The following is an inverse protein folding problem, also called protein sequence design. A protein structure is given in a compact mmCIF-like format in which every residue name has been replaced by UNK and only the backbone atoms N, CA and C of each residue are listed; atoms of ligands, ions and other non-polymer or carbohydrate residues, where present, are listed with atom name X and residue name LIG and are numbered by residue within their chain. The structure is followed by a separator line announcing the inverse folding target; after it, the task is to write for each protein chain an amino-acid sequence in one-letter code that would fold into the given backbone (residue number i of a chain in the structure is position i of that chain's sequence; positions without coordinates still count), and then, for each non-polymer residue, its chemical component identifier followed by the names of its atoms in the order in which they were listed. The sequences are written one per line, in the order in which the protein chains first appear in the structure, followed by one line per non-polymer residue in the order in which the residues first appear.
data_IF_597350371114
#
_entry.id   IF_597350371114
#
_cell.length_a   1.000
_cell.length_b   1.000
_cell.length_c   1.000
_cell.angle_alpha   90.00
_cell.angle_beta   90.00
_cell.angle_gamma   90.00
#
_symmetry.space_group_name_H-M   'P 1'
#
loop_
_entity.id
_entity.type
_entity.pdbx_description
1 polymer ?
#
# COMPACT_ATOMS: atom_id res chain seq x y z
N UNK A 1 -16.88 7.42 -24.73
CA UNK A 1 -16.92 5.89 -23.99
C UNK A 1 -15.89 6.21 -23.10
N UNK A 2 -17.06 6.34 -21.79
CA UNK A 2 -15.66 6.80 -20.52
C UNK A 2 -14.41 5.73 -20.06
N UNK A 3 -13.17 5.82 -20.20
CA UNK A 3 -12.14 5.06 -19.86
C UNK A 3 -12.49 4.95 -18.72
N UNK A 4 -12.66 3.41 -18.09
CA UNK A 4 -12.94 3.40 -16.47
C UNK A 4 -11.75 3.40 -15.79
N UNK A 5 -11.12 4.60 -15.87
CA UNK A 5 -9.68 4.99 -15.04
C UNK A 5 -9.71 3.89 -13.58
N UNK A 6 -8.87 2.93 -13.69
CA UNK A 6 -8.59 1.95 -12.70
C UNK A 6 -7.99 2.84 -11.41
N UNK A 7 -9.16 3.05 -10.54
CA UNK A 7 -8.68 4.21 -9.13
C UNK A 7 -8.02 3.31 -8.39
N UNK A 8 -6.77 3.88 -8.53
CA UNK A 8 -5.77 3.15 -7.69
C UNK A 8 -5.39 3.95 -5.88
N UNK A 9 -6.12 3.13 -5.13
CA UNK A 9 -5.45 3.72 -3.57
C UNK A 9 -4.26 3.17 -3.34
N UNK A 10 -3.33 4.20 -2.37
CA UNK A 10 -2.17 4.15 -1.94
C UNK A 10 -2.46 3.99 -0.48
N UNK A 11 -2.34 2.67 0.54
CA UNK A 11 -2.66 2.48 1.77
C UNK A 11 -1.46 2.09 2.27
N UNK A 12 -1.10 3.14 3.62
CA UNK A 12 -0.14 3.12 4.07
C UNK A 12 0.15 1.43 4.42
N UNK A 13 1.16 0.74 4.79
CA UNK A 13 1.89 -0.64 5.02
C UNK A 13 1.37 -0.74 6.21
N UNK A 14 1.42 0.09 7.04
CA UNK A 14 0.58 -0.21 8.90
C UNK A 14 -0.66 -0.53 8.91
N UNK A 15 -1.61 -0.10 7.77
CA UNK A 15 -2.95 -0.65 7.53
C UNK A 15 -2.88 -1.45 7.37
N UNK A 16 -2.35 -1.75 6.08
CA UNK A 16 -2.47 -3.07 5.31
C UNK A 16 -1.80 -4.19 6.01
N UNK A 17 -0.63 -4.34 6.96
CA UNK A 17 -0.20 -5.22 7.53
C UNK A 17 -0.54 -5.42 9.32
N UNK A 18 -2.26 -4.32 9.55
CA UNK A 18 -2.53 -4.97 10.52
C UNK A 18 -3.58 -5.83 10.24
N UNK A 19 -4.06 -6.50 11.82
CA UNK A 19 -4.82 -7.67 12.27
C UNK A 19 -5.72 -6.92 11.89
N UNK A 20 -6.33 -7.03 11.47
CA UNK A 20 -8.44 -7.41 11.38
C UNK A 20 -8.69 -8.52 10.76
N UNK A 21 -10.05 -8.90 10.99
CA UNK A 21 -11.55 -9.67 10.35
C UNK A 21 -12.08 -8.75 9.83
N UNK A 22 -12.47 -8.20 9.00
CA UNK A 22 -13.54 -7.21 8.20
C UNK A 22 -14.61 -8.19 7.64
N UNK A 23 -15.54 -7.77 7.99
CA UNK A 23 -16.75 -8.84 6.94
C UNK A 23 -16.32 -7.53 5.48
N UNK A 24 -17.09 -7.85 4.20
CA UNK A 24 -17.04 -7.13 3.31
C UNK A 24 -17.79 -5.98 3.08
N UNK A 25 -18.43 -5.47 4.05
CA UNK A 25 -18.87 -4.00 4.53
C UNK A 25 -18.05 -3.43 5.04
N UNK A 26 -17.62 -4.23 6.16
CA UNK A 26 -16.57 -3.44 6.79
C UNK A 26 -15.26 -2.85 5.95
N UNK A 27 -14.92 -3.99 5.30
CA UNK A 27 -13.83 -3.53 4.27
C UNK A 27 -14.21 -2.45 2.93
N UNK A 28 -15.23 -2.27 2.80
CA UNK A 28 -16.03 -1.27 2.01
C UNK A 28 -15.80 0.07 1.95
N UNK A 29 -16.34 0.11 3.59
CA UNK A 29 -16.03 1.23 4.21
C UNK A 29 -14.94 2.00 4.48
N UNK A 30 -13.99 0.72 5.04
CA UNK A 30 -12.38 1.05 4.76
C UNK A 30 -11.75 1.75 4.10
N UNK A 31 -11.92 1.06 2.82
CA UNK A 31 -11.40 1.77 1.23
C UNK A 31 -12.11 2.71 1.50
N UNK A 32 -13.30 3.20 1.51
CA UNK A 32 -13.65 4.70 1.26
C UNK A 32 -13.09 5.49 2.08
N UNK A 33 -13.11 5.19 3.68
CA UNK A 33 -12.65 6.23 4.55
C UNK A 33 -11.24 6.00 3.93
N UNK A 34 -10.14 5.40 2.93
CA UNK A 34 -8.77 5.61 2.94
C UNK A 34 -9.02 6.46 1.86
N UNK A 35 -9.65 6.53 0.71
CA UNK A 35 -9.96 7.05 -0.61
C UNK A 35 -10.28 8.17 -0.14
N UNK A 36 -10.89 8.69 0.39
CA UNK A 36 -11.39 10.06 0.94
C UNK A 36 -10.71 10.73 1.91
N UNK A 37 -9.65 10.48 2.36
CA UNK A 37 -8.43 10.81 3.14
C UNK A 37 -7.43 11.27 1.66
N UNK A 38 -7.21 10.28 1.17
CA UNK A 38 -6.16 10.50 -0.22
C UNK A 38 -6.39 11.59 -1.19
N UNK A 39 -7.86 11.71 -1.03
CA UNK A 39 -8.89 12.81 -2.19
C UNK A 39 -8.09 13.77 -1.58
N UNK A 40 -8.40 13.97 -0.05
CA UNK A 40 -7.84 15.05 0.18
C UNK A 40 -6.61 15.45 0.51
N UNK A 41 -5.67 14.70 0.41
CA UNK A 41 -3.93 15.17 0.85
C UNK A 41 -3.19 15.12 -0.49
N UNK A 42 -4.69 15.24 -1.79
CA UNK A 42 -4.30 15.27 -3.03
C UNK A 42 -4.56 17.03 -3.56
N UNK A 43 -5.09 17.31 -2.75
CA UNK A 43 -5.82 19.15 -2.52
C UNK A 43 -4.90 19.57 -2.07
N UNK A 44 -4.13 20.87 -2.77
CA UNK A 44 -3.07 21.78 -2.30
C UNK A 44 -3.68 22.95 -1.43
N UNK A 45 -4.55 22.48 -0.59
CA UNK A 45 -4.93 23.20 0.52
C UNK A 45 -4.18 23.20 1.95
N UNK A 46 -2.98 23.75 2.19
CA UNK A 46 -2.27 24.08 3.77
C UNK A 46 -2.87 23.75 4.99
N UNK A 47 -4.04 24.50 4.98
CA UNK A 47 -5.16 24.72 6.72
C UNK A 47 -6.06 22.85 6.38
N UNK A 48 -6.16 22.99 5.17
CA UNK A 48 -7.31 21.32 5.10
C UNK A 48 -5.82 20.18 5.94
N UNK A 49 -5.12 20.61 4.97
CA UNK A 49 -3.83 19.24 5.33
C UNK A 49 -3.32 19.67 7.23
N UNK A 50 -3.17 20.39 7.91
CA UNK A 50 -3.09 21.01 9.27
C UNK A 50 -4.18 19.64 10.11
N UNK A 51 -5.40 19.87 9.84
CA UNK A 51 -6.30 19.51 10.37
C UNK A 51 -5.94 17.58 10.10
N UNK A 52 -5.38 17.25 9.13
CA UNK A 52 -5.61 15.74 9.33
C UNK A 52 -3.95 15.21 10.21
N UNK A 53 -3.27 16.52 10.48
CA UNK A 53 -2.40 15.58 11.49
C UNK A 53 -2.53 16.21 12.92
N UNK A 54 -3.63 17.35 13.03
CA UNK A 54 -4.04 18.27 13.93
C UNK A 54 -4.80 16.97 15.22
N UNK A 55 -5.50 17.56 16.29
CA UNK A 55 -6.17 16.67 17.33
C UNK A 55 -7.90 16.64 16.72
N UNK A 56 -8.06 17.50 15.46
CA UNK A 56 -9.31 17.77 15.18
C UNK A 56 -10.32 16.60 14.67
N UNK A 57 -11.30 16.36 14.81
CA UNK A 57 -12.22 15.51 14.70
C UNK A 57 -12.38 15.01 13.38
N UNK A 58 -11.47 14.26 12.51
CA UNK A 58 -11.76 14.38 11.05
C UNK A 58 -13.43 13.20 10.75
N UNK A 59 -14.11 14.32 10.21
CA UNK A 59 -15.52 13.65 9.50
C UNK A 59 -15.78 13.07 8.22
N UNK A 60 -15.99 12.18 8.00
CA UNK A 60 -16.22 11.81 6.59
C UNK A 60 -18.11 11.57 6.42
N UNK A 61 -18.51 12.34 5.33
CA UNK A 61 -19.94 12.06 4.53
C UNK A 61 -20.18 11.48 3.30
N UNK A 62 -20.85 10.61 3.43
CA UNK A 62 -21.05 9.86 2.15
C UNK A 62 -22.79 9.04 2.23
N UNK A 63 -22.67 8.83 0.73
CA UNK A 63 -24.08 8.00 0.35
C UNK A 63 -23.96 6.56 0.18
N UNK A 64 -24.53 5.58 0.44
CA UNK A 64 -24.22 3.97 0.02
C UNK A 64 -24.00 3.71 -1.03
N UNK A 65 -24.52 4.41 -1.84
CA UNK A 65 -24.33 4.11 -3.37
C UNK A 65 -22.93 4.70 -3.67
N UNK A 66 -21.62 5.71 -3.54
CA UNK A 66 -20.55 6.15 -3.42
C UNK A 66 -19.73 4.86 -2.54
N UNK A 67 -19.89 4.26 -1.88
CA UNK A 67 -19.56 2.81 -1.83
C UNK A 67 -19.48 1.57 -2.71
N UNK A 68 -21.10 1.38 -2.52
CA UNK A 68 -21.46 0.22 -3.27
C UNK A 68 -22.65 0.61 -3.98
N UNK A 69 -22.78 0.49 -5.45
CA UNK A 69 -24.24 1.00 -6.03
C UNK A 69 -24.87 0.23 -6.17
N UNK A 70 -24.57 -1.00 -5.69
CA UNK A 70 -26.12 -2.21 -5.49
C UNK A 70 -26.16 -2.34 -4.19
N UNK A 71 -25.82 -1.72 -3.17
CA UNK A 71 -26.36 -1.94 -1.81
C UNK A 71 -26.97 -0.67 -1.20
N UNK A 72 -28.33 -1.79 -1.23
CA UNK A 72 -29.78 -0.76 -0.79
C UNK A 72 -29.95 -1.36 0.96
N UNK A 73 -29.34 -2.70 1.59
CA UNK A 73 -29.40 -2.44 2.82
C UNK A 73 -28.35 -2.10 3.93
N UNK A 74 -29.50 -1.27 4.43
CA UNK A 74 -29.46 0.20 5.11
C UNK A 74 -28.90 -0.67 6.85
N UNK A 75 -29.72 -1.82 6.59
CA UNK A 75 -29.17 -2.60 8.20
C UNK A 75 -27.57 -3.63 7.77
N UNK A 76 -27.48 -3.58 7.25
CA UNK A 76 -25.95 -4.18 6.56
C UNK A 76 -24.81 -3.04 7.04
N UNK A 77 -25.40 -1.94 6.52
CA UNK A 77 -24.37 -0.67 6.78
C UNK A 77 -24.24 -0.48 8.45
N UNK A 78 -25.70 -0.41 9.01
CA UNK A 78 -25.78 -0.02 10.32
C UNK A 78 -24.68 -1.45 11.23
N UNK A 79 -24.70 -2.21 10.94
CA UNK A 79 -23.94 -3.61 11.56
C UNK A 79 -22.52 -3.25 10.91
N UNK A 80 -21.89 -3.02 9.87
CA UNK A 80 -20.86 -2.66 10.06
C UNK A 80 -20.11 -1.69 10.51
N UNK A 81 -20.86 -0.33 10.26
CA UNK A 81 -20.38 0.64 11.00
C UNK A 81 -20.09 0.37 12.85
N UNK A 82 -21.54 -0.40 13.27
CA UNK A 82 -21.02 -0.68 14.31
C UNK A 82 -20.16 -1.74 14.50
N UNK A 83 -19.97 -2.56 13.95
CA UNK A 83 -18.64 -3.40 13.88
C UNK A 83 -17.21 -3.13 13.74
N UNK A 84 -16.87 -1.61 13.04
CA UNK A 84 -16.31 -0.97 13.21
C UNK A 84 -15.75 -0.64 13.65
N UNK A 85 -16.64 0.14 14.56
CA UNK A 85 -16.17 1.19 16.21
C UNK A 85 -15.68 0.07 17.21
N UNK A 86 -15.93 -1.40 17.59
CA UNK A 86 -15.42 -2.12 17.98
C UNK A 86 -14.65 -3.12 17.55
N UNK A 87 -13.67 -3.04 16.30
CA UNK A 87 -12.66 -3.10 15.73
C UNK A 87 -11.18 -2.57 16.49
N UNK A 88 -10.81 -3.01 17.06
CA UNK A 88 -9.06 -2.32 17.57
C UNK A 88 -7.93 -2.50 16.56
N UNK A 89 -7.25 -1.15 16.48
CA UNK A 89 -6.30 -0.96 15.53
C UNK A 89 -4.94 -0.97 16.31
N UNK A 90 -4.77 -1.61 17.04
CA UNK A 90 -3.20 -1.94 17.92
C UNK A 90 -1.90 -1.65 17.58
N UNK A 91 -1.41 -0.64 17.91
CA UNK A 91 0.04 -0.11 17.38
C UNK A 91 0.91 -1.04 19.25
N UNK A 92 1.67 -1.56 19.11
CA UNK A 92 2.32 -1.87 20.71
C UNK A 92 3.90 -2.07 19.18
N UNK A 93 4.48 -0.56 20.09
CA UNK A 93 6.08 -0.37 19.91
C UNK A 93 7.09 -0.19 21.12
N UNK A 94 8.42 0.05 21.30
CA UNK A 94 9.03 0.02 22.31
C UNK A 94 9.12 1.36 22.86
N UNK A 95 8.05 2.24 22.50
CA UNK A 95 8.33 3.66 22.93
C UNK A 95 6.13 3.86 23.51
N UNK A 96 5.32 3.19 23.00
CA UNK A 96 4.29 3.05 23.32
C UNK A 96 3.37 2.14 23.06
N UNK A 97 2.29 2.11 23.43
CA UNK A 97 1.26 0.93 23.15
C UNK A 97 -0.09 2.17 22.99
N UNK A 98 -0.84 1.76 21.81
CA UNK A 98 -2.04 2.43 21.21
C UNK A 98 -2.78 1.70 20.53
N UNK A 99 -4.05 1.50 21.21
CA UNK A 99 -4.95 0.77 20.85
C UNK A 99 -5.95 1.49 20.60
N UNK A 100 -6.72 1.95 19.45
CA UNK A 100 -8.27 2.76 18.85
C UNK A 100 -8.52 2.01 17.87
N UNK A 101 -10.07 2.70 17.79
CA UNK A 101 -11.12 2.08 17.14
C UNK A 101 -10.62 2.95 15.65
N UNK A 102 -11.27 1.87 14.29
CA UNK A 102 -10.82 2.78 13.21
C UNK A 102 -12.06 3.78 12.70
N UNK A 103 -13.57 3.46 13.54
CA UNK A 103 -14.47 4.32 13.64
C UNK A 103 -14.58 4.68 15.10
N UNK A 104 -15.38 6.15 15.23
CA UNK A 104 -15.66 6.43 16.65
C UNK A 104 -16.89 6.68 16.52
N UNK A 105 -17.77 7.12 15.72
CA UNK A 105 -18.73 6.73 15.72
C UNK A 105 -19.66 6.47 14.14
N UNK A 106 -21.08 6.56 13.85
CA UNK A 106 -21.18 7.00 12.67
C UNK A 106 -23.06 7.17 12.98
N UNK A 107 -23.39 7.87 12.22
CA UNK A 107 -24.64 8.26 11.85
C UNK A 107 -25.41 8.13 10.80
N UNK A 108 -26.52 8.08 10.43
CA UNK A 108 -27.48 7.81 9.24
C UNK A 108 -28.59 9.29 9.58
N UNK A 109 -28.24 9.98 8.71
CA UNK A 109 -29.41 11.10 8.22
C UNK A 109 -30.44 10.70 7.35
N UNK A 110 -32.01 10.07 7.97
CA UNK A 110 -32.72 9.37 7.03
C UNK A 110 -33.37 10.47 6.33
N UNK A 111 -33.31 11.82 6.39
CA UNK A 111 -33.93 12.72 5.33
C UNK A 111 -33.32 13.23 4.40
N UNK A 112 -32.31 12.99 4.86
CA UNK A 112 -29.94 13.68 3.33
C UNK A 112 -30.28 12.27 3.06
N UNK A 113 -30.21 10.85 3.64
CA UNK A 113 -29.92 9.63 3.29
C UNK A 113 -28.69 9.66 2.75
N UNK A 114 -28.20 10.36 3.90
CA UNK A 114 -26.31 10.66 3.97
C UNK A 114 -25.98 9.85 5.27
N UNK A 115 -24.80 9.34 5.26
CA UNK A 115 -23.80 9.12 6.35
C UNK A 115 -22.95 9.91 6.58
N UNK A 116 -22.46 10.10 8.65
CA UNK A 116 -21.72 10.79 8.54
C UNK A 116 -20.49 9.50 9.52
N UNK A 117 -19.58 9.58 9.74
CA UNK A 117 -18.88 8.70 10.25
C UNK A 117 -17.66 9.73 10.51
N UNK A 118 -16.81 9.02 11.78
CA UNK A 118 -16.01 9.74 12.61
C UNK A 118 -15.25 8.94 12.77
N UNK A 119 -13.82 9.37 11.81
CA UNK A 119 -12.70 8.71 12.30
C UNK A 119 -11.91 9.41 13.62
N UNK A 120 -11.33 8.80 14.44
CA UNK A 120 -10.32 8.80 15.37
C UNK A 120 -9.24 9.66 15.31
N UNK A 121 -8.08 10.75 15.48
CA UNK A 121 -7.38 11.66 14.89
C UNK A 121 -6.37 10.97 15.86
N UNK A 122 -5.90 10.20 16.50
CA UNK A 122 -5.17 9.26 16.70
C UNK A 122 -4.82 8.10 15.87
N UNK A 123 -5.99 7.87 14.50
CA UNK A 123 -5.55 6.51 13.76
C UNK A 123 -5.21 7.37 12.16
N UNK A 124 -5.30 8.89 12.36
CA UNK A 124 -5.34 9.92 10.79
C UNK A 124 -3.91 9.76 10.97
N UNK A 125 -2.78 9.62 11.63
CA UNK A 125 -1.80 9.94 11.09
C UNK A 125 -0.86 8.52 10.54
N UNK A 126 -1.97 7.31 11.10
CA UNK A 126 -1.32 5.83 10.34
C UNK A 126 -1.98 6.27 9.10
N UNK A 127 -3.33 7.19 8.43
CA UNK A 127 -3.93 6.44 7.40
C UNK A 127 -3.15 7.40 6.50
N UNK A 128 -2.58 8.86 6.71
CA UNK A 128 -1.98 9.80 5.92
C UNK A 128 -0.48 9.66 5.79
N UNK A 129 0.63 8.73 6.64
CA UNK A 129 1.92 8.67 6.55
C UNK A 129 2.21 7.73 5.84
N UNK A 130 2.95 7.75 4.86
CA UNK A 130 3.04 7.09 3.33
C UNK A 130 4.81 6.90 3.79
N UNK A 131 5.23 7.43 5.14
CA UNK A 131 6.75 7.12 5.54
C UNK A 131 6.80 5.73 5.96
N UNK A 132 6.68 5.03 6.31
CA UNK A 132 6.66 3.32 6.47
C UNK A 132 5.78 2.79 5.11
N UNK A 133 6.41 3.46 3.89
CA UNK A 133 6.07 2.52 2.66
C UNK A 133 4.39 2.91 3.22
N UNK A 134 3.94 1.70 1.66
CA UNK A 134 2.23 2.00 1.63
C UNK A 134 2.19 0.72 0.65
N UNK A 135 1.29 0.54 0.55
CA UNK A 135 0.69 -0.17 -0.58
C UNK A 135 -0.12 0.01 -1.47
N UNK A 136 0.11 -0.04 -2.78
CA UNK A 136 -0.68 0.38 -4.17
C UNK A 136 -1.44 -0.70 -4.83
N UNK A 137 -2.74 -0.90 -5.22
CA UNK A 137 -3.60 -1.58 -5.43
C UNK A 137 -4.77 -0.59 -6.23
N UNK A 138 -5.47 -1.48 -7.24
CA UNK A 138 -6.84 -1.47 -7.77
C UNK A 138 -7.90 -1.19 -6.66
N UNK A 139 -8.41 0.07 -6.91
CA UNK A 139 -10.05 0.18 -5.70
C UNK A 139 -11.00 -0.87 -6.54
N UNK A 140 -11.34 -1.44 -7.71
CA UNK A 140 -12.31 -1.61 -8.74
C UNK A 140 -11.95 -3.17 -8.39
N UNK A 141 -10.87 -3.56 -8.70
CA UNK A 141 -10.34 -5.14 -7.93
C UNK A 141 -10.82 -5.33 -6.73
N UNK A 142 -10.37 -4.70 -5.59
CA UNK A 142 -10.32 -5.40 -4.35
C UNK A 142 -12.10 -5.40 -4.32
N UNK A 143 -12.65 -4.64 -4.40
CA UNK A 143 -14.32 -4.79 -4.25
C UNK A 143 -15.01 -5.84 -5.19
N UNK A 144 -14.77 -6.57 -5.56
CA UNK A 144 -14.83 -7.31 -6.62
C UNK A 144 -14.73 -8.62 -5.93
N UNK A 145 -13.54 -8.57 -5.06
CA UNK A 145 -13.13 -10.00 -4.17
C UNK A 145 -13.60 -10.49 -3.03
N UNK A 146 -13.46 -11.83 -2.60
CA UNK A 146 -14.24 -11.94 -0.98
C UNK A 146 -13.16 -11.20 -0.04
N UNK A 147 -13.52 -11.40 1.09
CA UNK A 147 -12.87 -10.91 2.02
C UNK A 147 -11.11 -11.40 2.11
N UNK A 148 -11.36 -12.78 1.90
CA UNK A 148 -9.98 -13.33 2.07
C UNK A 148 -9.03 -13.01 1.32
N UNK A 149 -9.83 -13.03 -0.22
CA UNK A 149 -9.35 -12.89 -0.96
C UNK A 149 -8.51 -11.15 -1.25
N UNK A 150 -9.54 -10.16 -1.01
CA UNK A 150 -8.75 -8.82 -0.35
C UNK A 150 -7.95 -8.35 0.38
N UNK A 151 -7.43 -9.80 1.08
CA UNK A 151 -6.36 -9.75 1.71
C UNK A 151 -5.21 -10.24 1.54
N UNK A 152 -5.70 -11.68 0.73
CA UNK A 152 -4.24 -11.61 -0.20
C UNK A 152 -3.93 -10.41 -0.85
N UNK A 153 -4.77 -9.82 -1.94
CA UNK A 153 -4.39 -9.34 -2.99
C UNK A 153 -3.92 -8.60 -2.69
N UNK A 154 -3.67 -7.67 -1.21
CA UNK A 154 -3.16 -6.50 -0.74
C UNK A 154 -2.29 -6.88 -0.35
N UNK A 155 -1.94 -7.89 0.14
CA UNK A 155 -0.31 -8.20 1.06
C UNK A 155 0.74 -8.99 -0.62
N UNK A 156 -0.24 -9.36 -1.77
CA UNK A 156 0.84 -9.37 -3.01
C UNK A 156 0.79 -7.72 -3.29
N UNK A 157 0.33 -7.46 -3.46
CA UNK A 157 0.41 -5.92 -4.25
C UNK A 157 1.49 -5.50 -3.53
N UNK A 158 2.33 -5.44 -2.71
CA UNK A 158 2.89 -4.82 -1.63
C UNK A 158 4.62 -5.19 -2.58
N UNK A 159 4.91 -6.59 -2.99
CA UNK A 159 5.81 -7.12 -3.62
C UNK A 159 5.91 -7.17 -4.77
N UNK A 160 5.79 -6.03 -5.67
CA UNK A 160 6.03 -5.00 -7.00
C UNK A 160 7.05 -5.76 -7.40
N UNK A 161 8.15 -6.01 -6.98
CA UNK A 161 9.60 -6.00 -8.07
C UNK A 161 9.89 -6.97 -7.33
N UNK A 162 9.89 -7.98 -6.84
CA UNK A 162 10.55 -9.63 -6.64
C UNK A 162 9.64 -10.39 -7.13
N UNK A 163 8.52 -10.11 -7.45
CA UNK A 163 7.47 -11.08 -8.11
C UNK A 163 7.50 -12.68 -7.69
N UNK A 164 7.71 -12.41 -6.16
CA UNK A 164 7.71 -14.20 -4.91
C UNK A 164 7.63 -13.77 -3.71
N UNK A 165 6.85 -13.92 -3.42
CA UNK A 165 6.85 -14.19 -1.81
C UNK A 165 6.80 -15.22 -1.45
N UNK A 166 6.93 -15.48 0.24
CA UNK A 166 6.96 -16.46 0.68
C UNK A 166 6.54 -16.32 2.42
N UNK A 167 5.89 -17.12 3.04
CA UNK A 167 5.12 -17.20 4.09
C UNK A 167 4.56 -18.57 4.84
N UNK A 168 4.88 -18.74 6.18
CA UNK A 168 4.77 -19.60 6.73
C UNK A 168 3.48 -19.39 6.80
N UNK A 169 2.64 -21.37 6.45
CA UNK A 169 0.84 -21.50 6.55
C UNK A 169 0.29 -20.92 7.76
N UNK A 170 0.63 -21.05 8.87
CA UNK A 170 0.54 -20.95 10.14
C UNK A 170 0.59 -18.78 10.30
N UNK A 171 1.68 -18.42 9.91
CA UNK A 171 2.11 -16.70 9.86
C UNK A 171 1.02 -16.19 8.88
N UNK A 172 0.59 -17.15 7.76
CA UNK A 172 -0.30 -16.43 6.83
C UNK A 172 -2.20 -16.57 7.39
N UNK A 173 -1.93 -17.94 8.28
CA UNK A 173 -3.30 -17.60 8.69
C UNK A 173 -3.64 -16.85 10.12
N UNK A 174 -2.65 -16.75 10.79
CA UNK A 174 -2.30 -15.49 11.80
C UNK A 174 -3.03 -14.26 11.37
N UNK A 175 -2.18 -13.90 10.11
CA UNK A 175 -2.05 -12.78 9.41
C UNK A 175 -3.94 -12.60 8.92
N UNK A 176 -4.33 -13.38 8.78
CA UNK A 176 -6.04 -13.33 8.01
C UNK A 176 -7.12 -13.73 9.23
N UNK A 177 -6.64 -13.74 10.77
CA UNK A 177 -7.16 -14.43 12.26
C UNK A 177 -7.84 -15.12 11.61
N UNK A 178 -7.42 -16.31 11.05
CA UNK A 178 -8.07 -18.05 10.93
C UNK A 178 -7.31 -18.56 11.81
N UNK A 179 -7.04 -18.45 12.92
CA UNK A 179 -6.25 -19.31 13.85
C UNK A 179 -7.53 -20.85 14.08
N UNK A 180 -8.32 -20.20 14.28
CA UNK A 180 -9.22 -21.33 15.01
C UNK A 180 -10.44 -21.58 13.93
N UNK A 181 -9.93 -21.59 12.49
CA UNK A 181 -11.00 -22.00 11.56
C UNK A 181 -9.53 -23.07 10.67
N UNK A 182 -10.51 -24.24 10.03
CA UNK A 182 -9.69 -24.97 9.34
C UNK A 182 -8.54 -26.09 10.04
N UNK A 183 -9.19 -27.11 10.52
CA UNK A 183 -8.04 -27.98 11.26
C UNK A 183 -6.73 -28.29 10.77
N UNK A 184 -7.41 -28.94 9.31
CA UNK A 184 -6.59 -29.56 8.28
C UNK A 184 -5.86 -28.41 7.20
N UNK A 185 -4.61 -28.37 6.42
CA UNK A 185 -3.89 -27.27 5.78
C UNK A 185 -4.74 -27.83 4.35
N UNK A 186 -5.25 -28.89 4.08
CA UNK A 186 -5.71 -29.10 3.05
C UNK A 186 -7.15 -28.58 2.88
N UNK A 187 -8.06 -28.64 3.71
CA UNK A 187 -9.32 -26.91 4.01
C UNK A 187 -8.81 -25.72 3.84
N UNK A 188 -8.47 -25.51 4.47
CA UNK A 188 -7.18 -23.55 4.45
C UNK A 188 -6.87 -23.69 2.81
N UNK A 189 -5.98 -24.44 2.02
CA UNK A 189 -5.26 -24.46 0.86
C UNK A 189 -6.27 -24.00 0.26
N UNK A 190 -7.62 -25.14 -0.19
CA UNK A 190 -9.07 -25.42 -0.92
C UNK A 190 -9.32 -24.43 -0.98
N UNK A 191 -9.85 -23.74 0.16
CA UNK A 191 -11.07 -22.49 0.56
C UNK A 191 -10.39 -21.08 0.64
N UNK A 192 -9.32 -20.97 1.01
CA UNK A 192 -8.85 -19.30 1.28
C UNK A 192 -7.68 -19.42 0.13
N UNK A 193 -6.73 -20.54 -0.29
CA UNK A 193 -5.26 -19.71 -1.28
C UNK A 193 -6.10 -20.38 -2.95
N UNK A 194 -6.70 -21.32 -2.86
CA UNK A 194 -6.99 -21.65 -4.34
C UNK A 194 -8.12 -20.81 -4.44
N UNK A 195 -9.44 -20.29 -3.73
CA UNK A 195 -10.63 -19.36 -3.87
C UNK A 195 -9.77 -18.19 -4.52
N UNK A 196 -9.06 -17.26 -3.96
CA UNK A 196 -8.11 -16.19 -3.79
C UNK A 196 -7.47 -16.68 -5.39
N UNK A 197 -6.79 -17.13 -5.41
CA UNK A 197 -6.07 -17.58 -6.56
C UNK A 197 -7.13 -17.76 -8.07
N UNK A 198 -8.39 -18.27 -8.07
CA UNK A 198 -9.29 -18.11 -8.36
C UNK A 198 -9.92 -16.48 -8.87
N UNK A 199 -10.29 -16.66 -8.56
CA UNK A 199 -10.55 -14.74 -8.25
C UNK A 199 -10.11 -13.76 -8.55
N UNK A 200 -9.02 -13.67 -8.13
CA UNK A 200 -7.78 -13.12 -8.54
C UNK A 200 -7.53 -13.10 -10.24
N UNK A 201 -7.50 -14.42 -10.40
CA UNK A 201 -6.70 -14.43 -12.17
C UNK A 201 -8.40 -14.09 -12.96
N UNK A 202 -9.23 -14.52 -12.64
CA UNK A 202 -10.59 -14.40 -13.40
C UNK A 202 -10.35 -12.54 -13.75
N UNK A 203 -10.36 -12.33 -12.91
CA UNK A 203 -10.13 -10.69 -12.49
C UNK A 203 -9.04 -10.22 -13.92
N UNK A 204 -7.93 -10.91 -13.73
CA UNK A 204 -6.58 -10.65 -14.51
C UNK A 204 -6.78 -10.60 -16.07
N UNK A 205 -7.73 -11.75 -16.35
CA UNK A 205 -7.83 -12.54 -17.47
C UNK A 205 -8.76 -11.50 -18.09
N UNK A 206 -9.91 -10.87 -17.12
CA UNK A 206 -10.80 -9.64 -17.91
C UNK A 206 -10.11 -8.55 -17.68
N UNK A 207 -8.76 -8.21 -17.67
CA UNK A 207 -8.29 -7.00 -18.12
C UNK A 207 -8.63 -5.72 -16.36
N UNK A 208 -9.42 -6.29 -15.61
CA UNK A 208 -9.92 -5.55 -14.33
C UNK A 208 -8.94 -6.33 -13.03
N UNK A 209 -7.65 -6.59 -13.15
CA UNK A 209 -6.88 -6.57 -11.99
C UNK A 209 -5.39 -6.54 -13.19
N UNK A 210 -4.60 -5.73 -12.51
CA UNK A 210 -3.13 -5.76 -12.86
C UNK A 210 -1.81 -6.76 -12.05
N UNK A 211 -2.33 -7.85 -11.61
CA UNK A 211 -1.89 -8.26 -10.93
C UNK A 211 -2.74 -9.63 -10.55
N UNK A 212 -2.03 -11.05 -10.83
CA UNK A 212 -2.46 -12.37 -10.03
C UNK A 212 -0.98 -13.10 -10.12
N UNK A 213 -1.74 -14.20 -9.10
CA UNK A 213 -0.45 -14.60 -8.11
C UNK A 213 -0.98 -16.27 -8.27
N UNK A 214 -0.19 -17.35 -8.11
CA UNK A 214 -0.39 -18.71 -8.13
C UNK A 214 0.43 -19.52 -6.90
N UNK A 215 0.08 -20.22 -6.15
CA UNK A 215 0.41 -21.25 -5.20
C UNK A 215 1.80 -21.68 -6.07
N UNK A 216 2.49 -21.48 -5.97
CA UNK A 216 4.23 -22.01 -6.64
C UNK A 216 4.58 -23.62 -5.91
N UNK A 217 4.98 -23.35 -4.62
CA UNK A 217 4.89 -24.80 -3.80
C UNK A 217 4.52 -24.41 -2.36
N UNK A 218 4.16 -25.71 -1.97
CA UNK A 218 4.15 -25.63 -0.45
C UNK A 218 4.49 -26.92 0.38
N UNK A 219 5.56 -26.75 0.62
CA UNK A 219 6.58 -27.73 0.96
C UNK A 219 6.62 -27.53 2.79
N UNK A 220 6.54 -28.71 3.45
CA UNK A 220 7.39 -28.66 4.82
C UNK A 220 8.45 -29.92 5.19
N UNK A 221 9.06 -29.33 6.43
CA UNK A 221 10.16 -30.50 6.68
C UNK A 221 9.80 -31.85 7.09
N UNK A 222 10.05 -33.02 7.37
CA UNK A 222 10.16 -34.04 7.52
C UNK A 222 9.37 -33.92 8.97
N UNK A 223 8.15 -34.65 9.53
CA UNK A 223 8.45 -34.41 10.90
C UNK A 223 7.66 -33.28 11.65
N UNK A 224 7.42 -32.19 10.72
CA UNK A 224 6.85 -30.86 10.98
C UNK A 224 5.57 -30.80 11.35
N UNK A 225 4.70 -30.16 12.00
CA UNK A 225 2.74 -29.65 11.90
C UNK A 225 3.00 -29.58 10.49
N UNK A 226 1.79 -29.73 10.05
CA UNK A 226 1.49 -29.41 8.65
C UNK A 226 1.00 -27.65 8.23
N UNK A 227 0.79 -26.80 9.50
CA UNK A 227 0.81 -25.34 9.20
C UNK A 227 2.29 -25.07 9.28
N UNK A 228 3.23 -25.89 9.56
CA UNK A 228 4.72 -24.96 9.16
C UNK A 228 5.15 -25.20 8.46
N UNK A 229 4.63 -25.52 6.56
CA UNK A 229 4.69 -25.36 5.64
C UNK A 229 5.07 -24.10 4.96
N UNK A 230 5.92 -24.04 4.11
CA UNK A 230 6.34 -22.83 3.59
C UNK A 230 5.97 -22.80 2.25
N UNK A 231 4.94 -21.62 2.24
CA UNK A 231 4.00 -21.59 1.26
C UNK A 231 4.67 -20.24 0.05
N UNK A 232 5.34 -20.85 -1.07
CA UNK A 232 6.08 -19.81 -2.41
C UNK A 232 4.87 -19.61 -3.07
N UNK A 233 4.40 -18.23 -2.93
CA UNK A 233 3.59 -17.69 -4.35
C UNK A 233 4.44 -16.99 -5.30
N UNK A 234 3.92 -17.22 -7.02
CA UNK A 234 4.72 -16.28 -7.76
C UNK A 234 3.48 -15.47 -8.14
N UNK A 235 4.40 -13.55 -8.36
CA UNK A 235 3.31 -13.17 -8.81
C UNK A 235 3.54 -12.84 -10.07
N UNK A 236 2.36 -12.68 -10.47
CA UNK A 236 2.41 -12.41 -11.87
C UNK A 236 1.93 -10.64 -12.25
N UNK A 237 2.15 -9.86 -13.63
CA UNK A 237 1.31 -8.60 -14.18
C UNK A 237 0.69 -8.32 -15.04
N UNK A 238 0.12 -7.63 -15.23
CA UNK A 238 -0.21 -7.33 -16.81
C UNK A 238 0.78 -6.74 -17.07
N UNK A 239 0.48 -6.68 -19.08
CA UNK A 239 1.37 -6.01 -19.72
C UNK A 239 1.49 -4.82 -19.55
N UNK A 240 0.79 -4.07 -19.49
CA UNK A 240 0.22 -2.75 -18.42
C UNK A 240 1.08 -1.90 -17.57
N UNK A 241 1.28 -2.75 -16.93
CA UNK A 241 2.01 -2.69 -15.54
C UNK A 241 3.41 -3.00 -15.51
N UNK A 242 3.92 -4.39 -16.27
CA UNK A 242 5.32 -3.93 -16.98
C UNK A 242 5.85 -2.79 -17.73
N UNK A 243 5.17 -2.45 -18.82
CA UNK A 243 5.19 -1.23 -19.60
C UNK A 243 4.79 0.17 -18.72
N UNK A 244 4.58 0.26 -17.42
CA UNK A 244 4.00 1.49 -16.66
C UNK A 244 5.49 1.42 -15.75
N UNK A 245 5.86 0.51 -14.91
CA UNK A 245 7.22 0.22 -14.30
C UNK A 245 8.20 0.19 -14.78
N UNK A 246 8.31 -0.41 -16.31
CA UNK A 246 9.93 0.04 -17.11
C UNK A 246 9.78 2.14 -17.56
N UNK A 247 8.60 2.59 -17.70
CA UNK A 247 8.69 4.11 -17.88
C UNK A 247 9.33 4.42 -16.70
N UNK A 248 8.46 4.21 -15.64
CA UNK A 248 8.68 5.06 -14.63
C UNK A 248 10.37 4.69 -13.98
N UNK A 249 11.27 3.69 -14.33
CA UNK A 249 12.37 3.42 -14.53
C UNK A 249 13.10 4.45 -15.27
N UNK A 250 12.97 4.32 -16.21
CA UNK A 250 13.50 5.23 -17.14
C UNK A 250 13.54 6.82 -16.92
N UNK A 251 11.83 6.97 -16.61
CA UNK A 251 11.71 8.55 -16.28
C UNK A 251 12.93 8.83 -14.91
N UNK A 252 12.99 7.93 -14.04
CA UNK A 252 13.74 8.36 -13.05
C UNK A 252 15.39 8.33 -13.17
N UNK A 253 15.58 7.11 -13.83
CA UNK A 253 16.76 7.74 -14.99
C UNK A 253 17.12 8.63 -15.17
N UNK A 254 15.90 9.38 -16.31
CA UNK A 254 16.41 10.74 -16.82
C UNK A 254 16.50 11.46 -16.17
N UNK A 255 15.59 11.37 -14.91
CA UNK A 255 15.98 13.19 -13.66
C UNK A 255 17.01 12.82 -13.19
N UNK A 256 17.43 11.60 -12.58
CA UNK A 256 18.64 11.54 -11.29
C UNK A 256 19.96 11.85 -12.63
N UNK A 257 19.87 11.30 -14.32
CA UNK A 257 20.94 11.63 -14.95
C UNK A 257 20.88 13.35 -15.47
N UNK A 258 19.63 13.93 -14.86
CA UNK A 258 19.29 15.32 -15.46
C UNK A 258 20.00 16.15 -13.84
N UNK A 259 19.78 16.04 -12.98
CA UNK A 259 20.25 16.54 -11.67
C UNK A 259 21.76 15.98 -11.66
N UNK A 260 22.32 14.65 -11.69
CA UNK A 260 23.56 14.74 -11.49
C UNK A 260 24.53 15.48 -12.72
N UNK A 261 24.09 15.88 -14.19
CA UNK A 261 24.95 16.46 -15.18
C UNK A 261 24.95 18.15 -14.23
N UNK A 262 23.71 18.52 -13.76
CA UNK A 262 23.71 19.98 -13.27
C UNK A 262 24.12 20.37 -11.58
N UNK A 263 24.79 19.19 -11.27
CA UNK A 263 25.36 18.71 -9.65
C UNK A 263 27.29 18.68 -10.25
N UNK A 264 27.30 17.88 -11.38
CA UNK A 264 28.62 17.49 -11.90
C UNK A 264 28.72 17.69 -13.42
N UNK A 265 29.09 18.72 -13.62
CA UNK A 265 29.05 19.53 -14.86
C UNK A 265 30.24 19.03 -15.60
N UNK A 266 31.54 19.49 -14.78
CA UNK A 266 32.78 18.97 -15.07
C UNK A 266 33.65 17.60 -14.94
N UNK A 267 32.25 16.85 -14.16
CA UNK A 267 33.07 15.55 -14.28
C UNK A 267 31.92 14.16 -14.06
N UNK A 268 31.76 14.24 -15.26
CA UNK A 268 30.17 13.51 -15.94
C UNK A 268 30.82 12.22 -15.67
N UNK A 269 31.87 11.58 -15.72
CA UNK A 269 32.47 10.41 -15.76
C UNK A 269 32.16 9.56 -14.47
N UNK A 270 32.23 10.74 -12.95
CA UNK A 270 31.73 10.08 -11.99
C UNK A 270 30.40 9.79 -11.92
N UNK A 271 29.76 10.98 -12.66
CA UNK A 271 28.35 10.80 -12.60
C UNK A 271 27.49 9.83 -13.34
N UNK A 272 28.45 9.18 -14.38
CA UNK A 272 27.80 8.07 -15.28
C UNK A 272 27.82 6.73 -14.48
N UNK A 273 29.53 6.85 -13.92
CA UNK A 273 30.06 5.36 -13.16
C UNK A 273 28.60 5.58 -11.64
N UNK A 274 28.48 6.00 -10.87
CA UNK A 274 27.44 5.97 -9.88
C UNK A 274 26.25 5.76 -10.30
N UNK A 275 25.80 6.54 -11.42
CA UNK A 275 24.59 5.85 -12.07
C UNK A 275 24.48 4.72 -12.31
N UNK A 276 25.11 4.07 -13.29
CA UNK A 276 25.60 2.63 -13.73
C UNK A 276 25.74 1.58 -12.53
N UNK A 277 26.22 1.82 -10.99
CA UNK A 277 26.07 1.42 -10.27
C UNK A 277 24.96 1.00 -9.13
N UNK A 278 24.22 2.10 -9.42
CA UNK A 278 23.00 2.13 -8.84
C UNK A 278 21.74 1.64 -9.27
N UNK A 279 22.10 1.59 -11.11
CA UNK A 279 20.92 0.52 -11.45
C UNK A 279 21.27 -0.65 -11.13
N UNK A 280 22.51 -1.46 -11.58
CA UNK A 280 22.89 -2.46 -10.76
C UNK A 280 22.95 -3.28 -9.93
N UNK A 281 22.53 -2.17 -8.29
CA UNK A 281 22.21 -2.11 -7.27
C UNK A 281 20.55 -2.27 -6.70
N UNK A 282 20.15 -2.51 -7.93
CA UNK A 282 18.18 -1.84 -7.92
C UNK A 282 18.64 -0.64 -6.73
N UNK A 283 18.82 0.40 -6.81
CA UNK A 283 18.94 1.37 -5.83
C UNK A 283 19.11 2.99 -5.89
N UNK A 284 18.11 2.94 -7.64
CA UNK A 284 17.75 4.20 -7.99
C UNK A 284 17.10 4.87 -7.60
N UNK A 285 15.31 4.29 -7.18
CA UNK A 285 14.86 4.99 -7.06
C UNK A 285 15.19 5.37 -5.69
N UNK A 286 15.72 4.73 -4.80
CA UNK A 286 16.08 5.19 -2.89
C UNK A 286 17.18 6.78 -3.64
N UNK A 287 17.87 6.77 -4.11
CA UNK A 287 19.03 7.87 -4.75
C UNK A 287 18.03 8.85 -5.47
N UNK A 288 16.94 8.69 -5.78
CA UNK A 288 16.09 9.60 -6.62
C UNK A 288 15.80 10.31 -5.57
N UNK A 289 14.88 9.65 -4.35
CA UNK A 289 14.20 10.29 -3.41
C UNK A 289 15.30 10.81 -2.27
N UNK A 290 16.58 10.71 -2.73
CA UNK A 290 17.64 11.70 -1.67
C UNK A 290 17.83 12.92 -2.37
N UNK A 291 18.19 12.95 -4.07
CA UNK A 291 17.78 13.65 -5.06
C UNK A 291 17.08 15.18 -4.84
N UNK A 292 15.97 14.69 -4.74
CA UNK A 292 14.71 15.50 -4.70
C UNK A 292 14.56 16.02 -3.50
N UNK A 293 15.01 16.02 -2.19
CA UNK A 293 15.22 16.38 -0.97
C UNK A 293 16.47 17.33 -1.38
N UNK A 294 17.47 17.21 -1.55
CA UNK A 294 18.62 18.10 -2.04
C UNK A 294 18.18 19.00 -2.90
N UNK A 295 17.46 19.22 -4.19
CA UNK A 295 16.69 19.65 -4.89
C UNK A 295 16.07 21.07 -4.39
N UNK A 296 14.71 19.99 -3.51
CA UNK A 296 13.70 20.70 -2.40
C UNK A 296 14.76 21.96 -1.55
N UNK A 297 15.94 21.67 -1.13
CA UNK A 297 17.03 22.38 -0.31
C UNK A 297 17.40 23.36 -0.81
N UNK A 298 18.71 23.09 -1.80
CA UNK A 298 18.73 24.21 -3.21
C UNK A 298 17.70 24.82 -3.18
N UNK A 299 16.80 24.82 -3.63
CA UNK A 299 15.35 25.97 -4.17
C UNK A 299 15.44 26.87 -2.75
N UNK A 300 15.25 25.75 -1.31
CA UNK A 300 14.47 26.71 -0.30
C UNK A 300 16.04 27.84 0.08
N UNK A 301 17.10 27.47 -0.36
CA UNK A 301 18.15 28.24 -0.02
C UNK A 301 18.87 28.71 -0.70
N UNK A 302 18.29 29.28 -2.11
CA UNK A 302 19.18 29.37 -3.03
C UNK A 302 19.88 29.70 -3.35
N UNK A 303 20.39 28.31 -3.34
CA UNK A 303 22.17 27.53 -4.16
C UNK A 303 21.62 27.08 -5.16
N UNK A 304 23.22 27.11 -5.82
CA UNK A 304 23.14 26.58 -7.11
C UNK A 304 23.51 24.78 -7.07
N UNK A 305 22.86 23.98 -7.37
CA UNK A 305 22.47 22.68 -7.31
C UNK A 305 24.25 21.91 -7.40
N UNK A 306 25.21 22.47 -7.75
CA UNK A 306 26.48 22.62 -7.66
C UNK A 306 27.08 22.30 -5.95
N UNK A 307 26.92 23.19 -5.62
CA UNK A 307 27.22 23.37 -4.14
C UNK A 307 27.15 22.46 -3.55
N UNK A 308 26.30 21.13 -4.16
CA UNK A 308 25.84 19.88 -3.09
C UNK A 308 26.57 19.07 -3.65
N UNK A 309 27.35 19.20 -4.84
CA UNK A 309 28.37 17.94 -4.98
C UNK A 309 29.36 17.21 -4.13
N UNK A 310 29.71 18.19 -2.64
CA UNK A 310 30.74 17.45 -2.03
C UNK A 310 29.18 16.28 -0.85
N UNK A 311 27.64 17.03 -0.99
CA UNK A 311 27.01 16.06 -0.07
C UNK A 311 26.77 14.86 -0.43
N UNK A 312 26.50 14.76 -2.37
CA UNK A 312 26.05 13.60 -2.83
C UNK A 312 27.54 12.76 -3.05
N UNK A 313 28.41 12.85 -3.19
CA UNK A 313 29.41 12.49 -2.99
C UNK A 313 29.48 11.61 -1.51
N UNK A 314 29.21 12.00 -0.61
CA UNK A 314 29.38 11.50 0.51
C UNK A 314 27.92 10.40 0.78
N UNK A 315 26.78 11.16 0.51
CA UNK A 315 25.67 10.08 0.39
C UNK A 315 26.05 9.25 -0.84
N UNK A 316 26.57 9.02 -1.55
CA UNK A 316 27.44 8.17 -2.42
C UNK A 316 28.38 6.73 -2.05
N UNK A 317 29.19 7.23 -0.94
CA UNK A 317 29.92 6.67 -0.12
C UNK A 317 29.07 5.84 1.22
N UNK A 318 28.58 6.63 1.80
CA UNK A 318 28.15 6.16 3.06
C UNK A 318 26.85 5.79 3.15
N UNK A 319 25.78 5.91 2.00
CA UNK A 319 24.21 5.41 1.99
C UNK A 319 24.30 4.41 1.18
N UNK A 320 25.03 4.49 0.17
CA UNK A 320 25.40 3.32 -1.00
C UNK A 320 26.24 2.82 -1.52
N UNK A 321 27.67 3.00 -0.82
CA UNK A 321 28.79 1.93 -0.68
C UNK A 321 29.41 2.37 -1.64
N UNK A 322 29.25 2.89 -2.47
CA UNK A 322 30.07 3.94 -4.08
C UNK A 322 31.40 4.22 -3.37
N UNK A 323 32.41 3.44 -4.22
CA UNK A 323 33.81 3.65 -4.34
C UNK A 323 34.05 4.20 -5.82
N UNK A 324 34.65 5.20 -5.83
CA UNK A 324 34.71 6.04 -7.31
C UNK A 324 36.53 5.17 -7.85
N UNK A 325 36.41 4.45 -8.79
CA UNK A 325 37.57 3.90 -8.89
C UNK A 325 38.38 5.35 -9.11
#
# INVERSE_FOLDING_TARGET
MNENKSLILNQPNVITQARYIFSDSEMKVLLFIIKSIQGLLNREDFEQNKVLYGEADYKIFFQLSEIDENETNLTRFKKAIKDLRKRDFEINDAKRWLNVGFVNYGEYNYDLKKWEIQVSHKLMPFMVSMAKGYTRYQLNTILRLNTNSQRLFMMFSQFNETGIFRIKADELRFKLGLEDKYEEYCGFKRRIINTAEKEIKELFEEGQSDIWFKLDSDSKKRGTEDFERMLTFKIFYSQRKIIQADQAKADTLRYCTQIMQSVFPENQSYANSLLGYLVEKKQLKSFSNRLERIEDQAQSEAKPLISFAPLIRHLAKMDYSFISK
#
